data_IF_791350488300
#
_entry.id   IF_791350488300
#
_cell.length_a   1.000
_cell.length_b   1.000
_cell.length_c   1.000
_cell.angle_alpha   90.00
_cell.angle_beta   90.00
_cell.angle_gamma   90.00
#
_symmetry.space_group_name_H-M   'P 1'
#
loop_
_entity.id
_entity.type
_entity.pdbx_description
1 polymer ?
#
# COMPACT_ATOMS: atom_id res chain seq x y z
N UNK A 1 -4.64 -21.07 -11.04
CA UNK A 1 -5.06 -20.29 -12.23
C UNK A 1 -4.68 -18.87 -12.01
N UNK A 2 -4.45 -17.80 -13.29
CA UNK A 2 -4.67 -16.97 -13.09
C UNK A 2 -6.15 -15.62 -13.63
N UNK A 3 -6.37 -15.39 -12.91
CA UNK A 3 -8.41 -14.92 -13.28
C UNK A 3 -8.05 -13.45 -13.57
N UNK A 4 -8.50 -12.77 -15.08
CA UNK A 4 -8.37 -11.22 -14.58
C UNK A 4 -9.82 -10.53 -14.99
N UNK A 5 -10.23 -10.01 -14.44
CA UNK A 5 -11.76 -9.40 -13.87
C UNK A 5 -11.34 -8.53 -12.69
N UNK A 6 -12.84 -8.10 -12.74
CA UNK A 6 -13.21 -7.15 -11.16
C UNK A 6 -13.45 -8.52 -10.32
N UNK A 7 -12.87 -7.93 -9.02
CA UNK A 7 -12.44 -9.03 -7.99
C UNK A 7 -13.96 -8.91 -7.45
N UNK A 8 -15.01 -8.27 -7.07
CA UNK A 8 -16.50 -8.12 -7.16
C UNK A 8 -16.93 -9.32 -7.60
N UNK A 9 -16.39 -9.28 -8.84
CA UNK A 9 -17.34 -10.27 -9.97
C UNK A 9 -17.34 -11.61 -8.90
N UNK A 10 -15.96 -11.30 -9.37
CA UNK A 10 -15.21 -12.88 -8.99
C UNK A 10 -15.39 -13.65 -7.70
N UNK A 11 -15.31 -12.71 -7.22
CA UNK A 11 -15.79 -12.69 -5.06
C UNK A 11 -17.22 -13.54 -4.88
N UNK A 12 -18.19 -12.72 -6.07
CA UNK A 12 -19.56 -12.73 -6.23
C UNK A 12 -20.01 -14.20 -6.49
N UNK A 13 -19.38 -14.82 -7.83
CA UNK A 13 -19.35 -15.80 -7.95
C UNK A 13 -18.94 -17.10 -7.58
N UNK A 14 -18.09 -16.91 -6.40
CA UNK A 14 -17.19 -17.63 -5.43
C UNK A 14 -18.12 -18.51 -4.77
N UNK A 15 -18.71 -19.78 -3.79
CA UNK A 15 -19.30 -20.19 -3.17
C UNK A 15 -18.91 -19.54 -1.67
N UNK A 16 -19.87 -19.28 -0.86
CA UNK A 16 -19.76 -19.13 0.52
C UNK A 16 -18.32 -19.68 1.48
N UNK A 17 -17.61 -19.54 2.38
CA UNK A 17 -16.90 -20.41 2.91
C UNK A 17 -15.70 -21.10 2.39
N UNK A 18 -15.51 -20.83 0.92
CA UNK A 18 -14.91 -21.81 0.06
C UNK A 18 -13.19 -21.39 -0.05
N UNK A 19 -12.85 -20.46 0.50
CA UNK A 19 -11.40 -20.23 0.74
C UNK A 19 -10.77 -20.01 2.10
N UNK A 20 -9.67 -20.96 2.06
CA UNK A 20 -8.60 -21.09 3.06
C UNK A 20 -8.09 -19.71 3.77
N UNK A 21 -7.40 -18.98 2.76
CA UNK A 21 -6.65 -18.09 2.97
C UNK A 21 -6.46 -16.70 2.12
N UNK A 22 -6.26 -15.37 2.19
CA UNK A 22 -6.21 -14.72 1.14
C UNK A 22 -4.74 -13.99 1.27
N UNK A 23 -4.35 -13.08 0.32
CA UNK A 23 -3.06 -12.53 0.25
C UNK A 23 -3.31 -11.15 -0.65
N UNK A 24 -3.33 -10.03 -0.20
CA UNK A 24 -4.05 -9.31 -1.59
C UNK A 24 -2.88 -8.18 -1.45
N UNK A 25 -2.83 -7.11 -2.18
CA UNK A 25 -1.93 -6.50 -2.58
C UNK A 25 -3.07 -5.28 -3.03
N UNK A 26 -4.30 -4.53 -1.93
CA UNK A 26 -5.19 -3.73 -3.07
C UNK A 26 -4.73 -1.98 -3.36
N UNK A 27 -5.10 -1.28 -4.08
CA UNK A 27 -5.49 0.28 -4.36
C UNK A 27 -4.89 0.70 -3.17
N UNK A 28 -4.03 1.88 -2.91
CA UNK A 28 -3.33 2.45 -1.53
C UNK A 28 -3.71 3.31 -1.34
N UNK A 29 -4.46 4.19 -2.84
CA UNK A 29 -5.20 5.42 -2.41
C UNK A 29 -4.06 6.44 -2.57
N UNK A 30 -2.37 6.56 -3.21
CA UNK A 30 -1.27 6.96 -3.12
C UNK A 30 -1.53 8.73 -3.68
N UNK A 31 -3.04 9.44 -4.02
CA UNK A 31 -3.45 10.71 -4.57
C UNK A 31 -3.77 11.18 -3.36
N UNK A 32 -4.45 12.11 -3.69
CA UNK A 32 -4.87 13.28 -2.61
C UNK A 32 -5.92 12.82 -1.76
N UNK A 33 -5.45 12.35 -0.17
CA UNK A 33 -6.15 11.99 0.62
C UNK A 33 -8.00 12.77 0.77
N UNK A 34 -8.87 12.02 0.47
CA UNK A 34 -10.37 12.57 1.12
C UNK A 34 -10.76 13.07 2.14
N UNK A 35 -11.20 14.11 2.74
CA UNK A 35 -11.92 14.23 4.08
C UNK A 35 -12.81 13.23 4.50
N UNK A 36 -11.70 12.50 5.58
CA UNK A 36 -12.10 11.31 6.36
C UNK A 36 -13.17 11.44 6.59
N UNK A 37 -13.92 12.55 7.52
CA UNK A 37 -15.15 12.60 8.27
C UNK A 37 -16.27 11.89 6.97
N UNK A 38 -16.06 12.33 6.14
CA UNK A 38 -16.82 12.10 4.76
C UNK A 38 -16.80 10.29 4.33
N UNK A 39 -16.11 10.11 4.16
CA UNK A 39 -15.84 8.55 4.06
C UNK A 39 -16.19 7.67 5.08
N UNK A 40 -15.88 8.23 6.31
CA UNK A 40 -16.11 7.29 7.26
C UNK A 40 -18.05 7.31 7.41
N UNK A 41 -18.30 8.58 7.16
CA UNK A 41 -20.13 8.84 7.09
C UNK A 41 -20.69 8.22 6.14
N UNK A 42 -20.51 8.27 4.89
CA UNK A 42 -20.88 7.41 3.77
C UNK A 42 -20.60 5.63 4.24
N UNK A 43 -19.45 5.07 4.26
CA UNK A 43 -19.16 3.89 5.23
C UNK A 43 -20.05 2.96 6.27
N UNK A 44 -20.45 4.30 7.24
CA UNK A 44 -21.10 3.69 8.56
C UNK A 44 -22.64 3.86 7.98
N UNK A 45 -23.27 4.45 6.79
CA UNK A 45 -24.27 4.60 6.22
C UNK A 45 -24.37 3.42 5.53
N UNK A 46 -23.50 2.74 5.21
CA UNK A 46 -23.83 1.37 3.75
C UNK A 46 -23.18 1.83 3.05
N UNK A 47 -23.10 3.39 2.52
CA UNK A 47 -22.95 3.68 0.98
C UNK A 47 -21.02 3.47 0.65
N UNK A 48 -21.10 3.24 -0.41
CA UNK A 48 -19.65 3.47 -1.33
C UNK A 48 -19.17 4.86 -1.40
N UNK A 49 -17.71 5.18 -0.82
CA UNK A 49 -17.22 6.17 -1.44
C UNK A 49 -16.47 6.02 -2.50
N UNK A 50 -16.71 7.06 -3.11
CA UNK A 50 -15.53 7.15 -4.42
C UNK A 50 -14.87 8.77 -4.60
N UNK A 51 -14.40 8.09 -4.94
CA UNK A 51 -13.56 10.12 -5.13
C UNK A 51 -12.95 10.15 -6.74
N UNK A 52 -13.32 11.22 -7.26
CA UNK A 52 -13.19 11.55 -8.84
C UNK A 52 -11.98 11.76 -9.24
N UNK A 53 -11.07 12.44 -8.62
CA UNK A 53 -9.60 12.93 -8.75
C UNK A 53 -9.30 11.53 -8.90
N UNK A 54 -8.43 11.95 -9.64
CA UNK A 54 -7.05 10.77 -10.78
C UNK A 54 -6.37 10.12 -9.43
N UNK A 55 -6.21 8.87 -9.75
CA UNK A 55 -5.43 8.58 -8.74
C UNK A 55 -3.77 8.61 -8.94
N UNK A 56 -2.67 7.45 -7.94
CA UNK A 56 -1.69 7.92 -8.37
C UNK A 56 -1.22 7.95 -9.78
N UNK A 57 -0.57 8.75 -11.02
CA UNK A 57 -0.19 8.83 -12.16
C UNK A 57 -1.29 8.86 -12.77
N UNK A 58 -3.09 9.65 -12.50
CA UNK A 58 -4.14 9.54 -13.22
C UNK A 58 -4.54 8.09 -13.61
N UNK A 59 -4.17 7.18 -12.89
CA UNK A 59 -5.10 5.79 -12.77
C UNK A 59 -6.22 6.20 -11.78
N UNK A 60 -7.22 6.15 -11.85
CA UNK A 60 -8.63 5.95 -11.44
C UNK A 60 -8.91 4.99 -10.04
N UNK A 61 -7.91 4.01 -10.38
CA UNK A 61 -8.24 2.47 -9.68
C UNK A 61 -7.75 2.39 -8.48
N UNK A 62 -6.26 3.50 -8.67
CA UNK A 62 -5.95 3.95 -7.67
C UNK A 62 -5.90 4.94 -6.43
N UNK A 63 -7.60 5.64 -6.77
CA UNK A 63 -8.09 6.93 -6.23
C UNK A 63 -8.48 7.01 -4.85
N UNK A 64 -8.14 5.82 -4.62
CA UNK A 64 -8.19 5.53 -2.53
C UNK A 64 -8.42 3.98 -2.79
N UNK A 65 -8.30 3.07 -0.92
CA UNK A 65 -8.42 1.97 -0.77
C UNK A 65 -9.72 1.63 -0.88
N UNK A 66 -9.69 0.67 -0.95
CA UNK A 66 -11.01 -0.84 -0.71
C UNK A 66 -12.16 0.24 0.36
N UNK A 67 -12.99 0.23 0.12
CA UNK A 67 -14.14 0.43 1.30
C UNK A 67 -14.95 -0.95 1.68
N UNK A 68 -15.66 -1.11 2.50
CA UNK A 68 -16.06 -1.95 3.50
C UNK A 68 -17.03 -3.30 2.37
N UNK A 69 -17.49 -2.84 1.08
CA UNK A 69 -18.24 -3.20 0.15
C UNK A 69 -17.20 -4.38 -0.09
N UNK A 70 -16.16 -4.25 -0.61
CA UNK A 70 -15.19 -5.25 -0.94
C UNK A 70 -14.78 -6.18 -0.02
N UNK A 71 -14.44 -5.66 1.50
CA UNK A 71 -13.83 -6.46 2.34
C UNK A 71 -15.30 -7.90 2.85
N UNK A 72 -16.29 -7.02 3.05
CA UNK A 72 -17.73 -7.91 2.84
C UNK A 72 -18.11 -9.09 2.21
N UNK A 73 -17.48 -8.73 0.98
CA UNK A 73 -17.58 -9.42 -0.17
C UNK A 73 -16.22 -10.88 -0.01
N UNK A 74 -15.06 -10.37 0.52
CA UNK A 74 -13.99 -11.22 0.38
C UNK A 74 -14.45 -11.97 1.68
N UNK A 75 -14.56 -11.63 2.83
CA UNK A 75 -15.20 -11.75 3.79
C UNK A 75 -16.11 -13.34 4.04
N UNK A 76 -17.48 -13.01 2.84
CA UNK A 76 -18.43 -14.19 2.28
C UNK A 76 -17.65 -14.93 1.92
N UNK A 77 -16.43 -14.99 1.38
CA UNK A 77 -16.24 -15.87 0.33
C UNK A 77 -14.90 -17.13 1.42
N UNK A 78 -14.63 -16.28 2.50
CA UNK A 78 -13.36 -16.83 3.42
C UNK A 78 -14.13 -17.78 4.55
N UNK A 79 -13.26 -19.31 4.75
CA UNK A 79 -13.33 -20.15 5.78
C UNK A 79 -13.73 -19.38 6.86
N UNK A 80 -14.55 -19.49 8.02
CA UNK A 80 -14.66 -19.39 9.51
C UNK A 80 -13.35 -20.14 10.19
N UNK A 81 -12.64 -18.28 10.26
CA UNK A 81 -11.19 -18.46 11.19
C UNK A 81 -10.23 -18.55 9.64
N UNK A 82 -10.24 -17.97 8.78
CA UNK A 82 -9.21 -17.92 7.71
C UNK A 82 -8.63 -16.80 7.75
N UNK A 83 -7.59 -16.67 7.83
CA UNK A 83 -6.88 -15.35 7.35
C UNK A 83 -6.76 -14.69 6.37
N UNK A 84 -6.61 -13.00 5.94
CA UNK A 84 -5.65 -12.67 5.23
C UNK A 84 -5.13 -11.69 5.54
N UNK A 85 -3.75 -11.84 4.69
CA UNK A 85 -2.62 -10.91 4.58
C UNK A 85 -3.19 -9.30 3.47
N UNK A 86 -3.53 -8.09 4.12
CA UNK A 86 -3.88 -7.16 3.40
C UNK A 86 -2.62 -5.94 3.64
N UNK A 87 -2.14 -5.69 2.28
CA UNK A 87 -0.57 -4.38 2.06
C UNK A 87 -1.77 -3.21 1.95
N UNK A 88 -1.14 -2.35 2.57
CA UNK A 88 -1.63 -1.11 2.85
C UNK A 88 -0.41 -0.02 2.69
N UNK A 89 -1.08 1.57 2.11
CA UNK A 89 -0.08 2.51 1.78
C UNK A 89 0.43 3.18 3.62
N UNK A 90 1.21 3.24 3.60
CA UNK A 90 1.44 4.37 4.83
C UNK A 90 0.79 5.70 5.57
N UNK A 91 0.03 5.91 4.69
CA UNK A 91 -0.59 7.40 4.50
C UNK A 91 -1.97 6.99 5.21
N UNK A 92 -2.73 5.60 4.49
CA UNK A 92 -3.82 4.81 4.27
C UNK A 92 -3.84 3.44 5.49
N UNK A 93 -2.70 3.17 5.84
CA UNK A 93 -3.11 1.89 6.44
C UNK A 93 -4.42 1.91 8.06
N UNK A 94 -4.26 3.19 8.65
CA UNK A 94 -5.26 3.40 9.71
C UNK A 94 -6.70 3.21 9.11
N UNK A 95 -6.90 3.99 8.04
CA UNK A 95 -8.36 3.75 7.04
C UNK A 95 -8.70 2.38 6.99
N UNK A 96 -7.95 1.69 6.13
CA UNK A 96 -7.70 0.46 5.88
C UNK A 96 -8.30 -0.37 6.92
N UNK A 97 -7.36 -0.16 8.06
CA UNK A 97 -7.89 -1.17 9.15
C UNK A 97 -9.52 -0.82 9.70
N UNK A 98 -10.05 0.34 9.38
CA UNK A 98 -11.41 0.50 9.64
C UNK A 98 -12.50 0.24 8.25
N UNK A 99 -12.17 0.17 7.77
CA UNK A 99 -12.30 -0.86 6.40
C UNK A 99 -12.56 -2.15 6.22
N UNK A 100 -11.91 -3.23 6.69
CA UNK A 100 -11.48 -4.22 7.28
C UNK A 100 -12.62 -4.63 8.15
N UNK A 101 -12.04 -3.69 9.46
CA UNK A 101 -13.62 -3.69 10.32
C UNK A 101 -15.07 -3.63 10.53
N UNK A 102 -15.40 -2.72 9.11
CA UNK A 102 -16.29 -2.52 9.02
C UNK A 102 -17.33 -3.56 7.81
N UNK A 103 -16.22 -4.30 7.55
CA UNK A 103 -16.26 -5.47 6.49
C UNK A 103 -16.55 -6.61 7.30
N UNK A 104 -16.13 -6.86 8.75
CA UNK A 104 -16.53 -8.42 9.70
C UNK A 104 -15.11 -8.23 10.47
N UNK A 105 -13.87 -8.19 9.83
CA UNK A 105 -13.01 -8.99 9.96
C UNK A 105 -12.03 -8.42 11.33
N UNK A 106 -12.18 -9.44 12.41
CA UNK A 106 -10.52 -9.16 13.33
C UNK A 106 -9.58 -8.78 12.73
N UNK A 107 -9.10 -7.25 13.28
CA UNK A 107 -7.62 -7.23 13.25
C UNK A 107 -6.83 -8.00 13.89
N UNK A 108 -6.06 -8.78 13.72
CA UNK A 108 -4.93 -9.70 14.57
C UNK A 108 -3.41 -9.16 14.60
N UNK A 109 -2.77 -8.82 14.02
CA UNK A 109 -1.81 -8.00 13.87
C UNK A 109 -1.67 -6.95 12.91
N UNK A 110 -0.35 -5.85 12.77
CA UNK A 110 0.10 -5.54 11.71
C UNK A 110 1.77 -5.05 11.73
N UNK A 111 1.90 -5.79 10.63
CA UNK A 111 3.49 -5.99 10.11
C UNK A 111 3.74 -5.16 9.41
N UNK A 112 4.93 -5.17 8.74
CA UNK A 112 5.58 -4.33 7.94
C UNK A 112 6.75 -5.31 6.80
N UNK A 113 6.81 -5.02 6.06
CA UNK A 113 7.83 -5.54 4.80
C UNK A 113 8.94 -4.91 4.45
N UNK A 114 10.02 -4.84 5.23
CA UNK A 114 11.28 -3.65 4.81
C UNK A 114 11.86 -3.42 3.90
N UNK A 115 12.30 -2.73 3.18
CA UNK A 115 12.81 -2.60 2.03
C UNK A 115 13.68 -1.56 1.51
N UNK A 116 14.57 -0.99 0.85
CA UNK A 116 15.75 0.04 0.68
C UNK A 116 15.65 0.71 -0.38
N UNK A 117 14.57 0.23 -1.42
CA UNK A 117 13.81 1.30 -2.55
C UNK A 117 12.92 1.78 -3.11
N UNK A 118 12.48 2.02 -0.93
CA UNK A 118 11.16 2.97 -1.37
C UNK A 118 11.26 4.71 -2.47
N UNK A 119 10.12 4.51 -2.95
CA UNK A 119 9.83 5.72 -3.64
C UNK A 119 10.01 6.91 -2.84
N UNK A 120 10.58 8.05 -3.07
CA UNK A 120 10.48 9.60 -2.09
C UNK A 120 9.64 10.17 -2.52
N UNK A 121 8.33 10.51 -1.25
CA UNK A 121 7.48 10.96 -1.65
C UNK A 121 7.50 12.62 -1.10
N UNK A 122 8.86 13.03 -0.80
CA UNK A 122 9.41 14.48 -0.06
C UNK A 122 9.47 15.17 -0.96
N UNK A 123 8.76 16.43 -0.87
CA UNK A 123 9.32 17.34 -1.88
C UNK A 123 10.15 18.19 -0.80
N UNK A 124 11.67 18.51 -2.09
CA UNK A 124 13.13 19.35 -1.21
C UNK A 124 12.25 20.83 -1.16
N UNK A 125 12.84 21.28 -0.14
CA UNK A 125 11.82 22.56 0.24
C UNK A 125 12.96 23.54 -0.16
N UNK A 126 14.01 23.38 -0.41
CA UNK A 126 15.12 24.51 -0.93
C UNK A 126 15.01 24.64 -2.16
N UNK A 127 15.22 23.62 -2.78
CA UNK A 127 14.33 23.56 -4.16
C UNK A 127 13.14 24.47 -4.29
N UNK A 128 11.98 23.62 -3.84
CA UNK A 128 10.50 24.65 -3.86
C UNK A 128 10.92 26.40 -3.65
N UNK A 129 11.85 26.93 -2.67
CA UNK A 129 11.89 27.54 -2.10
C UNK A 129 12.48 28.90 -3.65
N UNK A 130 13.85 28.38 -3.97
CA UNK A 130 13.78 29.19 -5.27
C UNK A 130 12.80 29.11 -6.10
N UNK A 131 12.16 27.98 -6.72
CA UNK A 131 11.19 28.01 -7.47
C UNK A 131 9.83 29.04 -6.92
N UNK A 132 9.90 29.16 -5.98
CA UNK A 132 8.72 30.11 -5.61
C UNK A 132 9.95 32.03 -5.79
N UNK A 133 11.08 32.24 -5.57
CA UNK A 133 11.62 33.16 -5.60
C UNK A 133 11.82 33.56 -7.11
N UNK A 134 11.49 32.05 -8.47
CA UNK A 134 11.81 32.63 -9.65
C UNK A 134 13.55 32.57 -9.68
N UNK A 135 14.06 31.50 -8.78
CA UNK A 135 15.53 31.60 -9.10
C UNK A 135 15.55 30.52 -9.85
N UNK A 136 17.07 30.50 -10.62
CA UNK A 136 17.25 29.11 -11.44
C UNK A 136 18.47 28.95 -10.92
N UNK A 137 18.85 27.55 -10.07
CA UNK A 137 19.70 26.76 -9.94
C UNK A 137 20.72 26.56 -10.95
N UNK A 138 22.08 26.88 -10.93
CA UNK A 138 23.04 26.31 -11.63
C UNK A 138 22.85 24.99 -12.58
N UNK A 139 23.10 24.28 -14.00
CA UNK A 139 23.22 22.89 -14.13
C UNK A 139 25.00 22.77 -13.79
N UNK A 140 25.06 21.56 -13.06
CA UNK A 140 26.68 21.39 -12.86
C UNK A 140 27.20 20.42 -13.36
N UNK A 141 26.04 19.30 -13.90
CA UNK A 141 26.09 18.09 -14.84
C UNK A 141 24.57 17.60 -15.42
N UNK A 142 24.74 15.90 -15.89
CA UNK A 142 23.80 15.30 -16.39
C UNK A 142 23.99 13.94 -15.63
N UNK A 143 23.03 13.43 -15.58
CA UNK A 143 23.24 12.11 -15.39
C UNK A 143 22.18 11.32 -15.75
N UNK A 144 22.48 10.11 -16.39
CA UNK A 144 21.18 9.05 -17.16
C UNK A 144 19.90 8.82 -15.75
N UNK A 145 18.75 8.86 -16.41
CA UNK A 145 17.80 9.01 -15.61
C UNK A 145 17.49 7.43 -15.10
N UNK A 146 18.74 6.50 -14.85
CA UNK A 146 18.16 5.40 -13.50
C UNK A 146 17.73 5.45 -12.73
N UNK A 147 17.59 7.10 -11.79
CA UNK A 147 17.26 6.94 -10.48
C UNK A 147 16.29 7.66 -9.82
N UNK A 148 16.05 8.83 -11.14
CA UNK A 148 15.09 10.13 -10.58
C UNK A 148 13.45 9.09 -10.14
N UNK A 149 13.30 8.03 -10.16
CA UNK A 149 12.31 7.28 -9.75
C UNK A 149 11.09 7.65 -10.33
N UNK A 150 10.70 8.57 -11.47
CA UNK A 150 9.77 8.44 -12.52
C UNK A 150 9.86 7.42 -13.50
N UNK A 151 10.89 6.95 -13.82
CA UNK A 151 11.06 5.72 -14.48
C UNK A 151 11.37 4.34 -13.86
N UNK A 152 11.96 4.24 -13.00
CA UNK A 152 12.64 3.11 -12.32
C UNK A 152 10.86 2.19 -11.53
N UNK A 153 9.91 2.81 -11.38
CA UNK A 153 8.36 1.65 -10.89
C UNK A 153 7.92 1.18 -12.06
N UNK A 154 8.44 1.36 -13.82
CA UNK A 154 7.25 1.31 -14.43
C UNK A 154 7.85 0.59 -15.76
N UNK A 155 9.40 0.28 -15.68
CA UNK A 155 9.97 -0.57 -16.32
C UNK A 155 9.63 -2.14 -16.92
N UNK A 156 8.04 -2.19 -16.79
CA UNK A 156 7.30 -3.29 -17.67
C UNK A 156 7.52 -2.90 -19.25
N UNK A 157 8.82 -2.97 -19.80
CA UNK A 157 8.57 -2.65 -20.96
C UNK A 157 8.01 -1.45 -21.88
N UNK A 158 9.16 -0.35 -21.88
CA UNK A 158 8.87 -0.02 -23.20
C UNK A 158 10.54 0.68 -23.78
N UNK A 159 11.03 0.97 -24.56
CA UNK A 159 11.66 1.53 -25.39
C UNK A 159 11.56 2.87 -25.12
N UNK A 160 11.78 3.74 -23.71
CA UNK A 160 11.93 5.09 -23.64
C UNK A 160 13.39 5.45 -23.96
N UNK A 161 13.47 6.09 -24.60
CA UNK A 161 15.25 6.56 -25.11
C UNK A 161 15.45 7.31 -23.43
N UNK A 162 16.77 7.13 -22.98
CA UNK A 162 17.38 7.38 -22.22
C UNK A 162 17.51 8.75 -21.61
N UNK A 163 16.70 9.72 -20.90
CA UNK A 163 16.77 11.05 -20.84
C UNK A 163 17.40 10.85 -19.55
N UNK A 164 18.73 12.04 -19.86
CA UNK A 164 19.28 12.83 -19.00
C UNK A 164 18.81 13.26 -18.65
N UNK A 165 19.17 13.84 -17.19
CA UNK A 165 18.55 14.84 -15.58
C UNK A 165 19.79 15.22 -15.16
N UNK A 166 18.99 16.76 -15.60
CA UNK A 166 19.95 17.79 -15.00
C UNK A 166 20.61 17.46 -13.26
N UNK A 167 21.67 17.55 -13.12
CA UNK A 167 22.19 17.57 -12.12
C UNK A 167 22.10 19.05 -12.03
N UNK A 168 21.71 19.82 -10.70
CA UNK A 168 21.39 21.14 -10.00
C UNK A 168 22.65 21.27 -9.03
N UNK A 169 23.44 22.84 -9.50
CA UNK A 169 24.22 23.32 -8.49
C UNK A 169 23.44 23.52 -6.90
N UNK A 170 24.25 24.07 -6.21
CA UNK A 170 23.74 24.41 -4.46
C UNK A 170 22.44 25.70 -4.87
N UNK A 171 21.68 25.92 -3.62
CA UNK A 171 20.53 26.77 -3.36
C UNK A 171 21.12 27.96 -4.00
N UNK A 172 20.33 28.66 -4.73
CA UNK A 172 20.66 29.92 -5.39
C UNK A 172 20.43 31.01 -4.66
N UNK A 173 19.37 31.24 -3.60
CA UNK A 173 18.59 32.26 -2.56
C UNK A 173 19.58 32.29 -1.20
N UNK A 174 19.63 32.92 -0.06
CA UNK A 174 19.97 32.81 0.99
C UNK A 174 18.70 31.83 1.85
N UNK A 175 17.47 32.24 1.76
CA UNK A 175 16.47 31.58 2.07
C UNK A 175 16.31 29.86 1.51
N UNK A 176 16.44 29.63 0.32
CA UNK A 176 16.82 28.31 -0.40
C UNK A 176 18.35 27.78 1.04
N UNK A 177 19.32 28.12 0.77
CA UNK A 177 20.00 27.75 1.02
C UNK A 177 20.27 27.70 3.32
N UNK A 178 19.49 28.77 3.81
CA UNK A 178 18.83 28.11 4.86
C UNK A 178 18.23 26.95 5.43
N UNK A 179 17.20 26.38 4.36
CA UNK A 179 16.25 24.93 4.05
C UNK A 179 17.19 23.78 3.47
N UNK A 180 18.34 24.15 2.98
CA UNK A 180 19.18 23.62 2.41
C UNK A 180 18.83 21.35 3.09
N UNK A 181 18.64 20.60 2.62
CA UNK A 181 18.62 19.23 3.27
C UNK A 181 17.41 18.89 4.11
N UNK A 182 16.44 20.33 4.16
CA UNK A 182 14.88 19.81 4.89
C UNK A 182 14.11 19.29 3.53
N UNK A 183 12.96 18.13 4.19
CA UNK A 183 11.73 17.71 2.95
C UNK A 183 10.95 17.77 4.23
N UNK A 184 9.90 17.43 2.89
CA UNK A 184 8.43 17.11 3.64
C UNK A 184 7.84 16.15 4.10
N UNK A 185 8.59 14.72 3.83
CA UNK A 185 8.21 13.57 4.09
C UNK A 185 9.38 12.71 4.25
N UNK A 186 9.09 11.74 4.93
CA UNK A 186 10.66 10.24 4.91
C UNK A 186 10.33 9.56 3.71
N UNK A 187 11.15 9.18 3.62
CA UNK A 187 11.68 7.74 2.39
C UNK A 187 11.04 6.44 2.93
N UNK A 188 9.90 6.52 2.11
CA UNK A 188 9.26 4.55 2.58
C UNK A 188 10.59 3.95 2.70
N UNK A 189 10.79 3.20 3.51
CA UNK A 189 11.97 1.11 3.88
C UNK A 189 10.55 0.55 4.33
N UNK A 190 9.36 0.67 4.85
CA UNK A 190 8.73 -0.16 4.80
C UNK A 190 7.33 -0.27 4.12
N UNK A 191 6.75 -0.85 3.89
CA UNK A 191 5.30 -1.27 3.21
C UNK A 191 4.59 -2.11 4.39
N UNK A 192 3.31 -1.47 4.73
CA UNK A 192 2.88 -2.26 6.02
C UNK A 192 2.26 -3.10 5.52
N UNK A 193 1.40 -3.95 6.02
CA UNK A 193 0.14 -4.85 5.97
C UNK A 193 -0.39 -5.28 7.27
N UNK A 194 -1.73 -5.51 7.13
CA UNK A 194 -3.07 -5.60 7.94
C UNK A 194 -2.87 -7.76 8.03
N UNK A 195 -2.80 -8.19 9.50
CA UNK A 195 -3.63 -9.45 9.22
C UNK A 195 -4.47 -8.98 9.92
N UNK A 196 -5.18 -9.55 9.38
CA UNK A 196 -6.68 -9.90 10.18
C UNK A 196 -7.55 -11.31 9.89
N UNK A 197 -8.51 -11.66 10.49
CA UNK A 197 -9.00 -12.97 10.85
C UNK A 197 -10.44 -13.05 10.35
N UNK A 198 -11.44 -14.14 9.36
CA UNK A 198 -12.57 -13.95 9.95
C UNK A 198 -12.70 -14.49 11.12
N UNK A 199 -13.99 -14.03 11.81
CA UNK A 199 -14.21 -14.29 13.35
C UNK A 199 -14.22 -15.81 13.16
N UNK A 200 -14.44 -17.52 13.86
CA UNK A 200 -14.32 -18.32 14.18
C UNK A 200 -15.83 -18.91 14.61
N UNK A 201 -16.38 -19.82 13.98
CA UNK A 201 -17.54 -19.95 14.46
C UNK A 201 -17.91 -21.00 15.49
N UNK A 202 -17.00 -21.86 15.68
CA UNK A 202 -16.85 -23.01 16.51
C UNK A 202 -16.41 -22.33 17.96
N UNK A 203 -17.09 -22.93 19.22
CA UNK A 203 -16.51 -22.57 21.01
C UNK A 203 -15.25 -22.41 21.07
N UNK A 204 -14.06 -22.86 20.06
CA UNK A 204 -12.62 -22.93 20.20
C UNK A 204 -11.91 -22.77 19.08
N UNK A 205 -10.81 -21.92 18.79
CA UNK A 205 -9.56 -22.53 17.82
C UNK A 205 -9.70 -23.98 17.39
N UNK A 206 -9.21 -24.73 18.29
CA UNK A 206 -9.26 -26.42 17.81
C UNK A 206 -10.42 -26.59 17.30
N UNK A 207 -11.85 -26.70 17.44
CA UNK A 207 -12.74 -27.25 16.84
C UNK A 207 -12.84 -26.12 15.64
N UNK A 208 -12.75 -25.36 15.55
CA UNK A 208 -12.34 -24.40 14.33
C UNK A 208 -11.53 -24.82 13.25
N UNK A 209 -10.13 -25.29 13.61
CA UNK A 209 -9.54 -25.60 12.81
C UNK A 209 -10.01 -27.29 12.06
N UNK A 210 -10.20 -28.09 13.20
CA UNK A 210 -10.82 -29.57 13.28
C UNK A 210 -12.06 -29.75 12.44
N UNK A 211 -13.13 -28.58 11.93
CA UNK A 211 -13.76 -28.80 11.31
C UNK A 211 -13.72 -27.83 10.08
N UNK A 212 -13.27 -26.54 9.59
CA UNK A 212 -12.73 -25.61 8.53
C UNK A 212 -11.60 -25.80 8.22
N UNK A 213 -10.49 -26.56 8.56
CA UNK A 213 -9.25 -26.18 8.26
C UNK A 213 -8.57 -24.76 8.19
N UNK A 214 -8.88 -24.21 9.24
CA UNK A 214 -8.96 -22.86 9.43
C UNK A 214 -8.38 -22.34 10.65
N UNK A 215 -8.34 -21.11 10.70
CA UNK A 215 -8.19 -20.69 12.59
C UNK A 215 -6.69 -20.54 13.25
N UNK A 216 -5.70 -21.45 13.01
CA UNK A 216 -4.33 -21.46 12.65
C UNK A 216 -3.39 -21.13 12.42
N UNK A 217 -2.42 -20.65 12.20
CA UNK A 217 -0.86 -19.94 10.98
C UNK A 217 -0.03 -20.98 11.38
N UNK A 218 0.75 -21.08 10.66
CA UNK A 218 1.97 -22.46 10.33
C UNK A 218 3.19 -21.49 10.74
N UNK A 219 3.01 -21.39 12.20
CA UNK A 219 3.99 -20.22 12.42
C UNK A 219 5.74 -21.40 12.25
N UNK A 220 5.47 -22.61 12.79
CA UNK A 220 7.13 -23.17 12.75
C UNK A 220 7.62 -23.39 11.14
N UNK A 221 6.74 -23.34 10.41
CA UNK A 221 6.82 -23.52 8.80
C UNK A 221 7.39 -22.39 7.95
N UNK A 222 7.02 -21.24 9.24
CA UNK A 222 7.29 -19.94 8.66
C UNK A 222 8.75 -19.30 9.40
N UNK A 223 9.55 -20.05 10.24
CA UNK A 223 10.48 -19.82 10.47
C UNK A 223 12.02 -19.60 10.05
N UNK A 224 12.79 -19.32 9.75
CA UNK A 224 14.21 -19.19 9.46
C UNK A 224 14.96 -19.78 10.69
N UNK A 225 16.04 -20.81 10.55
CA UNK A 225 16.87 -21.39 11.65
C UNK A 225 17.68 -20.40 11.35
N UNK A 226 18.62 -20.30 12.62
CA UNK A 226 19.68 -19.48 12.70
C UNK A 226 21.18 -20.03 11.87
N UNK A 227 21.69 -19.41 10.99
CA UNK A 227 22.46 -19.73 9.79
C UNK A 227 21.59 -20.39 8.89
N UNK A 228 20.38 -20.01 8.49
CA UNK A 228 19.57 -20.05 6.86
C UNK A 228 20.06 -19.31 5.97
N UNK A 229 21.02 -19.88 5.07
CA UNK A 229 21.49 -19.15 4.15
C UNK A 229 20.38 -17.94 3.48
N UNK A 230 19.10 -17.99 3.78
CA UNK A 230 17.84 -17.38 3.08
C UNK A 230 18.46 -15.49 4.26
N UNK A 231 18.81 -16.04 5.59
CA UNK A 231 18.99 -14.94 6.44
C UNK A 231 20.09 -14.42 5.99
N UNK A 232 21.17 -14.72 4.81
CA UNK A 232 22.31 -13.70 4.83
C UNK A 232 22.12 -12.75 3.60
N UNK A 233 21.00 -11.90 4.49
CA UNK A 233 20.70 -10.19 4.09
C UNK A 233 22.28 -9.25 3.59
N UNK A 234 22.20 -8.82 2.47
CA UNK A 234 22.75 -7.70 2.00
C UNK A 234 24.10 -7.12 3.07
#
# INVERSE_FOLDING_TARGET
MITHGDCLDWLGAMEPDSVDACVTDPPYGLGKPPPIADVLRAWLAGDAYTVDSGGFMGRKWDSFIPGPRYWRALFRVLKPGAHAVVFAGQRTVDVMGIALRLGGFEIRDVGGWAYWSGFPKSLDVSKAIDREAGAVREVVGTIPDRWTGAGAVLNFATDRAQVDVNVLGGPATPDAQRWAGFGTALKPAIESWILVRKPITEGSIARNVLRWGTGALNIDGCRFAAGDPAWVGP
#
